data_IF_430846975618
#
_entry.id   IF_430846975618
#
_cell.length_a   1.000
_cell.length_b   1.000
_cell.length_c   1.000
_cell.angle_alpha   90.00
_cell.angle_beta   90.00
_cell.angle_gamma   90.00
#
_symmetry.space_group_name_H-M   'P 1'
#
loop_
_entity.id
_entity.type
_entity.pdbx_description
1 polymer ?
#
# COMPACT_ATOMS: atom_id res chain seq x y z
N UNK A 1 33.72 -19.82 -1.44
CA UNK A 1 33.65 -19.74 -0.57
C UNK A 1 32.37 -20.19 0.48
N UNK A 2 32.06 -20.84 -0.18
CA UNK A 2 30.16 -21.31 0.54
C UNK A 2 30.58 -23.08 1.21
N UNK A 3 31.74 -24.04 1.22
CA UNK A 3 31.55 -25.06 1.73
C UNK A 3 32.86 -25.12 3.35
N UNK A 4 33.25 -24.01 3.79
CA UNK A 4 33.51 -23.61 4.41
C UNK A 4 32.95 -22.99 5.82
N UNK A 5 32.28 -22.49 5.53
CA UNK A 5 31.37 -21.37 6.44
C UNK A 5 30.30 -22.64 6.92
N UNK A 6 29.66 -23.51 6.04
CA UNK A 6 28.86 -24.70 6.58
C UNK A 6 29.40 -25.81 8.06
N UNK A 7 30.74 -25.89 7.24
CA UNK A 7 31.43 -26.69 8.19
C UNK A 7 31.80 -25.92 9.88
N UNK A 8 31.66 -24.64 9.88
CA UNK A 8 32.18 -23.98 11.00
C UNK A 8 30.60 -23.61 12.16
N UNK A 9 29.57 -23.42 11.08
CA UNK A 9 28.17 -23.61 11.81
C UNK A 9 28.02 -24.62 12.65
N UNK A 10 28.69 -26.27 11.77
CA UNK A 10 28.55 -27.29 12.24
C UNK A 10 29.64 -27.55 13.49
N UNK A 11 30.51 -26.66 13.61
CA UNK A 11 31.74 -27.01 14.63
C UNK A 11 32.02 -26.46 16.02
N UNK A 12 31.77 -25.64 16.04
CA UNK A 12 32.31 -24.76 17.38
C UNK A 12 31.18 -24.58 18.59
N UNK A 13 30.25 -24.54 18.89
CA UNK A 13 29.40 -24.28 20.03
C UNK A 13 28.17 -24.69 20.37
N UNK A 14 27.78 -25.92 19.78
CA UNK A 14 26.72 -26.94 20.11
C UNK A 14 26.54 -27.82 19.61
N UNK A 15 27.41 -28.44 19.37
CA UNK A 15 27.63 -30.02 19.25
C UNK A 15 28.46 -30.84 20.03
N UNK A 16 28.53 -30.24 21.24
CA UNK A 16 29.64 -31.39 22.14
C UNK A 16 28.73 -31.65 23.67
N UNK A 17 27.07 -31.55 23.33
CA UNK A 17 26.55 -32.38 24.71
C UNK A 17 25.31 -32.82 24.10
N UNK A 18 25.48 -34.66 24.63
CA UNK A 18 24.45 -35.41 24.09
C UNK A 18 24.42 -36.26 22.78
N UNK A 19 24.82 -37.34 22.53
CA UNK A 19 24.71 -38.24 21.56
C UNK A 19 23.62 -38.62 20.98
N UNK A 20 23.68 -39.39 20.04
CA UNK A 20 23.39 -40.45 19.20
C UNK A 20 23.48 -40.14 17.54
N UNK A 21 24.08 -41.00 16.73
CA UNK A 21 24.17 -40.68 15.33
C UNK A 21 23.17 -40.33 14.41
N UNK A 22 22.10 -41.14 14.86
CA UNK A 22 20.39 -41.08 14.44
C UNK A 22 20.18 -39.46 14.27
N UNK A 23 20.51 -38.48 15.23
CA UNK A 23 20.07 -37.23 15.52
C UNK A 23 21.11 -36.24 14.24
N UNK A 24 22.35 -36.49 14.36
CA UNK A 24 23.08 -36.05 13.15
C UNK A 24 22.53 -36.34 11.61
N UNK A 25 22.39 -38.03 11.58
CA UNK A 25 21.53 -38.16 10.17
C UNK A 25 20.25 -37.15 9.84
N UNK A 26 19.75 -37.64 10.89
CA UNK A 26 18.12 -36.74 10.88
C UNK A 26 18.49 -35.26 10.28
N UNK A 27 19.20 -34.67 10.76
CA UNK A 27 19.09 -33.36 10.90
C UNK A 27 20.21 -32.95 9.62
N UNK A 28 20.93 -33.89 8.89
CA UNK A 28 21.12 -33.77 7.87
C UNK A 28 20.26 -33.94 6.57
N UNK A 29 19.06 -35.20 6.86
CA UNK A 29 18.38 -34.93 6.04
C UNK A 29 17.47 -33.81 6.24
N UNK A 30 16.93 -33.57 6.83
CA UNK A 30 16.42 -32.14 7.28
C UNK A 30 16.80 -31.00 6.28
N UNK A 31 17.98 -30.71 6.59
CA UNK A 31 19.34 -29.27 5.77
C UNK A 31 19.17 -29.50 4.17
N UNK A 32 19.40 -30.79 4.10
CA UNK A 32 19.51 -31.13 2.36
C UNK A 32 18.19 -31.15 1.65
N UNK A 33 16.77 -31.31 2.05
CA UNK A 33 15.73 -31.11 1.92
C UNK A 33 15.41 -29.39 2.39
N UNK A 34 15.70 -28.98 2.81
CA UNK A 34 15.94 -27.67 2.78
C UNK A 34 16.16 -26.72 1.90
N UNK A 35 17.58 -27.41 1.49
CA UNK A 35 18.28 -26.84 0.44
C UNK A 35 17.90 -26.60 -0.80
N UNK A 36 16.86 -27.98 -1.03
CA UNK A 36 16.48 -28.32 -2.34
C UNK A 36 15.47 -27.33 -2.25
N UNK A 37 14.28 -27.60 -1.41
CA UNK A 37 13.30 -26.24 -1.45
C UNK A 37 13.81 -24.82 -1.26
N UNK A 38 14.85 -24.48 -1.16
CA UNK A 38 15.43 -23.03 -0.69
C UNK A 38 16.20 -22.41 -2.19
N UNK A 39 16.86 -23.19 -2.93
CA UNK A 39 17.35 -23.33 -4.22
C UNK A 39 17.37 -22.07 -5.00
N UNK A 40 16.15 -21.14 -4.94
CA UNK A 40 16.49 -19.93 -5.25
C UNK A 40 17.05 -18.48 -4.71
N UNK A 41 16.41 -19.11 -3.53
CA UNK A 41 16.68 -17.85 -2.25
C UNK A 41 17.70 -17.98 -1.32
N UNK A 42 18.50 -19.35 -1.55
CA UNK A 42 20.23 -19.14 -1.31
C UNK A 42 21.03 -18.35 -1.69
N UNK A 43 21.44 -18.32 -2.77
CA UNK A 43 22.66 -17.18 -3.26
C UNK A 43 22.19 -15.96 -2.15
N UNK A 44 21.36 -15.06 -2.05
CA UNK A 44 20.95 -14.39 -1.33
C UNK A 44 20.72 -14.29 0.26
N UNK A 45 20.64 -15.51 1.06
CA UNK A 45 20.16 -16.01 2.07
C UNK A 45 20.70 -17.43 2.07
N UNK A 46 22.62 -17.22 2.21
CA UNK A 46 23.36 -18.64 1.99
C UNK A 46 22.79 -19.43 3.39
N UNK A 47 22.59 -18.66 4.81
CA UNK A 47 22.75 -19.70 6.08
C UNK A 47 21.14 -20.21 6.23
N UNK A 48 19.93 -19.53 5.89
CA UNK A 48 18.86 -20.00 5.63
C UNK A 48 18.21 -21.35 5.75
N UNK A 49 18.89 -22.41 5.51
CA UNK A 49 18.53 -23.62 5.05
C UNK A 49 19.00 -24.12 6.41
N UNK A 50 20.43 -23.90 7.08
CA UNK A 50 20.62 -24.62 8.03
C UNK A 50 20.12 -23.86 9.11
N UNK A 51 19.81 -23.04 9.44
CA UNK A 51 18.99 -22.44 10.24
C UNK A 51 17.63 -22.65 10.62
N UNK A 52 17.09 -22.89 9.25
CA UNK A 52 15.39 -23.58 9.60
C UNK A 52 16.03 -25.03 9.93
N UNK A 53 17.13 -25.37 9.19
CA UNK A 53 16.88 -27.58 9.70
C UNK A 53 17.16 -27.37 11.22
N UNK A 54 17.78 -26.81 11.83
CA UNK A 54 18.28 -26.92 13.28
C UNK A 54 16.77 -26.48 13.93
N UNK A 55 16.49 -25.15 13.76
CA UNK A 55 14.70 -24.88 14.40
C UNK A 55 14.01 -25.84 13.88
N UNK A 56 13.67 -26.86 13.18
CA UNK A 56 12.62 -27.56 12.49
C UNK A 56 13.23 -29.22 13.80
N UNK A 57 14.42 -29.44 13.48
CA UNK A 57 14.84 -30.48 14.24
C UNK A 57 14.23 -30.43 16.07
N UNK A 58 15.10 -28.80 16.61
CA UNK A 58 14.44 -28.52 17.54
C UNK A 58 13.34 -28.97 18.09
N UNK A 59 12.18 -28.54 17.52
CA UNK A 59 10.92 -28.39 17.23
C UNK A 59 10.33 -30.01 17.15
N UNK A 60 11.30 -30.84 16.49
CA UNK A 60 10.62 -32.10 16.53
C UNK A 60 11.28 -32.85 17.53
N UNK A 61 12.48 -32.59 17.91
CA UNK A 61 13.02 -33.16 19.45
C UNK A 61 12.29 -33.06 20.72
N UNK A 62 11.63 -31.67 20.84
CA UNK A 62 10.43 -30.83 21.40
C UNK A 62 9.43 -31.89 21.60
N UNK A 63 8.49 -32.39 21.02
CA UNK A 63 7.50 -33.04 20.31
C UNK A 63 7.53 -34.43 20.21
N UNK A 64 8.90 -34.86 20.08
CA UNK A 64 8.57 -36.49 20.12
C UNK A 64 9.44 -37.72 21.01
N UNK A 65 9.39 -38.95 21.22
CA UNK A 65 9.77 -39.21 22.60
C UNK A 65 11.25 -39.96 21.10
N UNK A 66 12.14 -40.85 22.05
CA UNK A 66 13.12 -41.29 21.39
C UNK A 66 12.85 -42.63 20.27
N UNK A 67 11.64 -43.22 20.74
CA UNK A 67 11.04 -43.85 19.67
C UNK A 67 10.41 -43.49 18.52
N UNK A 68 9.75 -42.66 18.83
CA UNK A 68 9.14 -41.42 17.90
C UNK A 68 9.67 -40.71 17.15
N UNK A 69 11.09 -40.11 16.90
CA UNK A 69 11.56 -39.18 16.43
C UNK A 69 12.52 -39.27 15.31
N UNK A 70 12.48 -40.47 14.81
CA UNK A 70 12.77 -40.69 13.44
C UNK A 70 11.68 -40.60 12.51
N UNK A 71 10.53 -40.95 13.12
CA UNK A 71 9.36 -41.12 12.43
C UNK A 71 8.32 -39.66 12.27
N UNK A 72 8.70 -38.80 13.41
CA UNK A 72 8.48 -37.00 13.19
C UNK A 72 9.64 -36.78 11.96
N UNK A 73 10.91 -37.27 12.38
CA UNK A 73 11.38 -36.05 11.41
C UNK A 73 10.87 -36.60 9.74
N UNK A 74 10.60 -37.88 9.59
CA UNK A 74 10.28 -38.65 8.36
C UNK A 74 9.29 -37.52 7.71
N UNK A 75 8.30 -37.24 8.67
CA UNK A 75 6.87 -36.65 8.23
C UNK A 75 7.09 -35.02 8.13
N UNK A 76 8.15 -34.70 8.98
CA UNK A 76 8.49 -33.07 8.43
C UNK A 76 8.93 -32.83 6.99
N UNK A 77 9.76 -34.20 6.89
CA UNK A 77 10.31 -33.79 5.00
C UNK A 77 9.68 -34.16 4.21
N UNK A 78 8.22 -35.32 4.38
CA UNK A 78 7.26 -35.04 3.69
C UNK A 78 6.84 -34.27 3.09
N UNK A 79 6.92 -33.66 4.74
CA UNK A 79 5.24 -31.90 4.69
C UNK A 79 6.78 -31.02 3.89
N UNK A 80 7.73 -31.20 3.89
CA UNK A 80 8.89 -30.00 3.08
C UNK A 80 8.39 -30.03 1.69
N UNK A 81 8.60 -31.57 1.43
CA UNK A 81 8.53 -31.69 -0.21
C UNK A 81 7.67 -31.13 -0.60
N UNK A 82 6.07 -31.16 -0.02
CA UNK A 82 5.22 -30.89 -0.70
C UNK A 82 5.06 -29.38 -0.33
N UNK A 83 6.01 -28.45 -0.57
CA UNK A 83 5.74 -27.01 -0.02
C UNK A 83 5.82 -26.70 -1.21
N UNK A 84 5.44 -25.39 -2.02
CA UNK A 84 5.91 -24.56 -3.24
C UNK A 84 7.20 -24.03 -2.54
N UNK A 85 8.04 -23.93 -4.33
CA UNK A 85 9.53 -23.86 -3.90
C UNK A 85 9.53 -22.39 -4.08
N UNK A 86 10.05 -21.17 -2.57
CA UNK A 86 9.95 -20.11 -2.54
C UNK A 86 10.48 -19.09 -3.34
N UNK A 87 10.62 -17.92 -3.93
CA UNK A 87 11.02 -17.04 -4.94
C UNK A 87 11.96 -16.12 -4.19
N UNK A 88 11.69 -16.06 -3.01
CA UNK A 88 12.31 -14.41 -2.10
C UNK A 88 11.91 -15.15 -0.46
N UNK A 89 12.61 -14.84 0.15
CA UNK A 89 12.80 -15.25 1.90
C UNK A 89 11.61 -14.89 2.83
N UNK A 90 10.65 -14.57 2.26
CA UNK A 90 9.60 -14.14 3.02
C UNK A 90 8.49 -14.66 2.28
N UNK A 91 8.52 -15.83 1.47
CA UNK A 91 7.56 -16.70 0.99
C UNK A 91 6.77 -17.65 1.89
N UNK A 92 5.48 -17.83 1.78
CA UNK A 92 4.68 -18.53 2.50
C UNK A 92 5.05 -19.95 3.63
N UNK A 93 5.99 -20.14 2.23
CA UNK A 93 6.57 -22.20 2.63
C UNK A 93 7.46 -21.99 3.25
N UNK A 94 8.51 -20.49 3.23
CA UNK A 94 9.99 -20.38 4.71
C UNK A 94 9.58 -20.67 5.32
N UNK A 95 10.31 -21.15 6.43
CA UNK A 95 10.75 -21.57 8.06
C UNK A 95 9.98 -22.67 7.97
N UNK A 96 9.83 -23.25 9.45
CA UNK A 96 9.79 -24.10 10.37
C UNK A 96 8.15 -25.09 10.30
N UNK A 97 7.96 -26.24 10.30
CA UNK A 97 6.64 -26.24 10.31
C UNK A 97 5.49 -25.61 10.45
N UNK A 98 5.74 -25.06 12.44
CA UNK A 98 5.03 -24.77 13.28
C UNK A 98 4.81 -23.38 12.95
N UNK A 99 5.23 -22.66 11.95
CA UNK A 99 5.97 -21.22 11.65
C UNK A 99 5.19 -21.06 10.91
N UNK A 100 4.87 -21.92 9.29
CA UNK A 100 4.37 -21.89 8.39
C UNK A 100 3.33 -22.06 8.61
N UNK A 101 2.36 -23.83 9.34
CA UNK A 101 1.00 -23.71 10.49
C UNK A 101 0.58 -22.49 11.00
N UNK A 102 1.39 -21.64 12.03
CA UNK A 102 0.98 -20.63 12.74
C UNK A 102 0.35 -19.46 11.58
N UNK A 103 1.56 -19.25 10.54
CA UNK A 103 0.73 -18.03 10.07
C UNK A 103 -0.60 -18.67 9.15
N UNK A 104 -0.74 -19.69 8.76
CA UNK A 104 -1.68 -20.49 7.68
C UNK A 104 -3.13 -20.01 8.67
N UNK A 105 -3.10 -20.58 10.39
CA UNK A 105 -4.13 -20.17 11.08
C UNK A 105 -4.24 -18.29 11.53
N UNK A 106 -3.11 -17.75 11.61
CA UNK A 106 -2.96 -16.33 11.46
C UNK A 106 -3.73 -15.45 10.00
N UNK A 107 -3.38 -16.39 9.02
CA UNK A 107 -4.63 -15.71 8.23
C UNK A 107 -5.74 -16.10 8.41
N UNK A 108 -6.28 -17.26 8.70
CA UNK A 108 -7.42 -18.03 8.75
C UNK A 108 -8.30 -16.61 9.84
N UNK A 109 -7.86 -16.61 11.20
CA UNK A 109 -8.05 -15.75 11.45
C UNK A 109 -8.52 -14.36 11.08
N UNK A 110 -7.62 -13.50 10.66
CA UNK A 110 -7.68 -12.34 9.76
C UNK A 110 -8.89 -12.62 9.10
N UNK A 111 -8.89 -13.21 8.15
CA UNK A 111 -9.77 -13.34 7.02
C UNK A 111 -11.42 -13.69 7.71
N UNK A 112 -11.40 -14.32 9.03
CA UNK A 112 -12.41 -14.36 10.11
C UNK A 112 -13.09 -13.43 10.74
N UNK A 113 -12.16 -12.10 10.66
CA UNK A 113 -12.74 -11.65 11.59
C UNK A 113 -13.33 -10.52 10.82
N UNK A 114 -14.63 -9.76 11.61
CA UNK A 114 -15.40 -8.71 11.07
C UNK A 114 -15.07 -7.55 11.91
N UNK A 115 -14.19 -6.52 11.53
CA UNK A 115 -14.51 -5.22 11.99
C UNK A 115 -15.53 -4.63 12.27
N UNK A 116 -15.75 -4.06 14.10
CA UNK A 116 -16.49 -3.22 14.41
C UNK A 116 -16.71 -1.94 15.03
N UNK A 117 -17.39 -1.24 14.31
CA UNK A 117 -16.79 0.52 15.06
C UNK A 117 -16.38 0.59 15.87
N UNK A 118 -16.81 -0.47 17.41
CA UNK A 118 -16.80 0.14 18.37
C UNK A 118 -15.18 -1.03 18.68
N UNK A 119 -14.83 -1.50 18.01
CA UNK A 119 -13.43 -2.42 18.96
C UNK A 119 -12.53 -0.89 17.56
N UNK A 120 -12.63 -0.59 16.46
CA UNK A 120 -11.99 0.76 15.79
C UNK A 120 -12.35 1.95 16.31
N UNK A 121 -13.21 2.46 17.36
CA UNK A 121 -13.00 3.80 18.01
C UNK A 121 -11.82 4.00 18.17
N UNK A 122 -10.72 3.33 19.43
CA UNK A 122 -9.83 3.45 19.76
C UNK A 122 -8.69 4.02 18.87
N UNK A 123 -8.68 3.74 17.83
CA UNK A 123 -7.61 3.70 16.47
C UNK A 123 -8.20 4.66 15.67
N UNK A 124 -9.55 5.31 15.98
CA UNK A 124 -9.86 6.78 15.03
C UNK A 124 -9.14 7.85 15.43
N UNK A 125 -8.54 8.68 14.45
CA UNK A 125 -7.74 9.14 14.50
C UNK A 125 -8.29 10.77 15.22
N UNK A 126 -7.54 11.60 16.26
CA UNK A 126 -8.16 12.91 16.45
C UNK A 126 -8.20 13.77 15.13
N UNK A 127 -8.63 15.07 15.41
CA UNK A 127 -8.18 16.39 14.33
C UNK A 127 -6.86 16.94 14.54
N UNK A 128 -5.97 16.66 15.77
CA UNK A 128 -4.74 17.12 15.93
C UNK A 128 -3.81 16.00 15.49
N UNK A 129 -3.84 14.75 15.60
CA UNK A 129 -3.20 13.60 14.69
C UNK A 129 -3.47 13.93 13.22
N UNK A 130 -4.56 13.79 12.78
CA UNK A 130 -5.20 14.37 11.30
C UNK A 130 -4.25 15.29 10.43
N UNK A 131 -4.16 16.89 11.35
CA UNK A 131 -3.81 17.83 11.06
C UNK A 131 -1.90 17.58 11.04
N UNK A 132 -1.58 16.76 11.84
CA UNK A 132 0.12 16.31 12.13
C UNK A 132 0.22 15.55 10.78
N UNK A 133 -0.42 14.69 10.19
CA UNK A 133 -0.50 13.60 9.31
C UNK A 133 -0.79 14.43 7.80
N UNK A 134 -1.38 15.69 7.75
CA UNK A 134 -1.23 16.66 6.63
C UNK A 134 -3.15 16.62 6.20
N UNK A 135 -3.85 16.03 6.82
CA UNK A 135 -4.96 15.88 6.72
C UNK A 135 -5.99 17.01 6.60
N UNK A 136 -6.48 17.45 5.21
CA UNK A 136 -7.41 18.71 5.21
C UNK A 136 -8.32 17.99 6.30
N UNK A 137 -8.93 19.22 7.41
CA UNK A 137 -9.95 18.81 8.20
C UNK A 137 -11.05 19.81 8.42
N UNK A 138 -10.84 20.75 7.44
CA UNK A 138 -12.18 21.98 7.50
C UNK A 138 -12.26 21.92 5.43
N UNK A 139 -13.40 22.71 5.48
CA UNK A 139 -13.58 22.99 3.69
C UNK A 139 -12.28 24.68 3.76
N UNK A 140 -11.40 24.45 3.01
CA UNK A 140 -10.99 25.71 2.57
C UNK A 140 -11.67 26.70 2.35
N UNK A 141 -11.40 27.89 2.84
CA UNK A 141 -11.97 29.43 2.16
C UNK A 141 -11.79 29.94 1.35
N UNK A 142 -12.39 30.47 0.59
CA UNK A 142 -12.74 30.69 -0.91
C UNK A 142 -13.67 30.56 -1.97
N UNK A 143 -13.79 30.31 -3.02
CA UNK A 143 -14.67 30.15 -4.30
C UNK A 143 -13.64 28.40 -4.40
N UNK A 144 -14.92 27.52 -4.45
CA UNK A 144 -14.28 26.31 -4.53
C UNK A 144 -14.83 26.26 -6.49
N UNK A 145 -13.61 25.88 -7.06
CA UNK A 145 -13.93 25.16 -8.60
C UNK A 145 -13.70 26.25 -9.36
N UNK A 146 -13.54 27.47 -9.12
CA UNK A 146 -13.34 28.67 -9.67
C UNK A 146 -12.27 28.21 -10.51
N UNK A 147 -11.08 27.65 -10.38
CA UNK A 147 -9.74 27.12 -11.38
C UNK A 147 -9.84 25.91 -11.97
N UNK A 148 -10.27 25.00 -12.32
CA UNK A 148 -10.08 23.72 -12.35
C UNK A 148 -9.03 22.96 -13.25
N UNK A 149 -8.76 24.10 -13.74
CA UNK A 149 -7.01 23.24 -14.24
C UNK A 149 -5.92 25.10 -14.09
N UNK A 150 -4.79 24.59 -14.36
CA UNK A 150 -3.60 25.52 -14.58
C UNK A 150 -2.95 25.57 -15.95
N UNK A 151 -4.22 25.52 -17.25
CA UNK A 151 -3.73 26.02 -18.09
C UNK A 151 -2.80 26.91 -18.55
N UNK A 152 -2.02 27.51 -19.16
CA UNK A 152 -1.04 28.86 -19.69
C UNK A 152 -0.31 29.39 -18.50
N UNK A 153 -0.28 28.36 -17.23
CA UNK A 153 0.17 29.01 -16.00
C UNK A 153 1.62 27.89 -16.20
N UNK A 154 2.74 28.83 -14.96
CA UNK A 154 3.83 28.32 -15.06
C UNK A 154 4.30 27.61 -13.83
N UNK A 155 4.26 26.26 -14.00
CA UNK A 155 4.58 25.50 -12.79
C UNK A 155 5.71 24.62 -12.86
N UNK A 156 6.46 24.16 -11.87
CA UNK A 156 7.34 23.40 -11.20
C UNK A 156 7.37 21.74 -11.82
N UNK A 157 7.88 20.93 -12.47
CA UNK A 157 8.09 19.65 -12.91
C UNK A 157 8.13 19.38 -11.46
N UNK A 158 7.48 17.97 -11.25
CA UNK A 158 7.51 17.21 -9.88
C UNK A 158 8.68 15.94 -10.46
N UNK A 159 8.50 15.57 -12.06
CA UNK A 159 9.30 14.40 -12.47
C UNK A 159 10.55 15.10 -12.50
N UNK A 160 10.88 16.33 -13.11
CA UNK A 160 12.53 16.51 -13.44
C UNK A 160 13.02 18.08 -13.06
N UNK A 161 12.29 18.55 -11.66
CA UNK A 161 12.08 19.77 -11.03
C UNK A 161 12.46 21.49 -12.39
N UNK A 162 12.38 21.09 -13.63
CA UNK A 162 12.13 22.10 -14.79
C UNK A 162 10.78 22.87 -14.62
N UNK A 163 10.94 23.97 -14.87
CA UNK A 163 9.59 25.14 -14.92
C UNK A 163 9.33 24.75 -16.50
N UNK A 164 7.87 24.87 -16.43
CA UNK A 164 7.14 24.26 -17.84
C UNK A 164 5.91 25.42 -17.37
N UNK A 165 4.89 25.44 -18.58
CA UNK A 165 3.36 26.14 -19.01
C UNK A 165 2.80 24.81 -18.75
N UNK A 166 1.72 24.75 -18.72
CA UNK A 166 0.83 23.47 -18.76
C UNK A 166 0.10 24.07 -19.11
N UNK A 167 0.00 22.65 -20.59
CA UNK A 167 -0.71 23.13 -21.78
C UNK A 167 -2.20 22.02 -21.90
N UNK A 168 -2.52 22.23 -23.13
CA UNK A 168 -3.75 21.37 -23.66
C UNK A 168 -3.40 20.37 -24.79
N UNK A 169 -3.47 19.41 -25.16
CA UNK A 169 -3.19 18.56 -26.35
C UNK A 169 -2.28 18.73 -27.55
N UNK A 170 -1.60 19.59 -27.99
CA UNK A 170 -0.65 19.84 -29.36
C UNK A 170 0.69 20.35 -28.92
N UNK A 171 0.89 20.75 -27.80
CA UNK A 171 2.04 21.55 -27.85
C UNK A 171 3.12 21.17 -26.49
N UNK A 172 2.60 20.25 -25.76
CA UNK A 172 3.49 19.66 -24.14
C UNK A 172 4.85 19.31 -24.45
N UNK A 173 5.51 19.97 -23.91
CA UNK A 173 7.21 19.04 -23.83
C UNK A 173 7.23 18.27 -22.92
N UNK A 174 8.17 17.54 -23.78
CA UNK A 174 8.71 16.17 -23.02
C UNK A 174 9.66 16.55 -21.93
N UNK A 175 9.08 15.85 -20.71
CA UNK A 175 10.27 15.44 -19.77
C UNK A 175 10.71 14.29 -19.53
N UNK A 176 12.25 14.40 -19.78
CA UNK A 176 13.02 13.30 -19.32
C UNK A 176 13.10 13.22 -17.86
N UNK A 177 12.77 11.93 -17.44
CA UNK A 177 12.70 11.71 -15.89
C UNK A 177 13.11 10.43 -15.41
N UNK A 178 13.84 10.16 -13.79
CA UNK A 178 13.75 8.75 -13.43
C UNK A 178 12.48 8.36 -12.35
N UNK A 179 11.76 8.09 -12.41
CA UNK A 179 10.33 7.33 -11.95
C UNK A 179 10.74 7.13 -10.40
N UNK A 180 11.96 6.36 -10.37
CA UNK A 180 12.41 5.42 -9.40
C UNK A 180 12.58 6.08 -8.17
N UNK A 181 12.82 6.13 -6.89
CA UNK A 181 13.47 7.10 -5.93
C UNK A 181 15.41 6.13 -5.66
N UNK A 182 15.87 7.65 -5.64
CA UNK A 182 17.67 7.10 -5.32
C UNK A 182 17.82 6.48 -3.78
N UNK A 183 18.50 5.75 -4.03
CA UNK A 183 18.90 4.34 -2.95
C UNK A 183 20.69 4.50 -3.10
N UNK A 184 21.13 4.28 -1.80
CA UNK A 184 22.69 4.23 -1.83
C UNK A 184 22.72 2.57 -1.84
N UNK A 185 23.54 2.10 -2.78
CA UNK A 185 23.94 0.60 -3.35
C UNK A 185 25.66 0.70 -3.36
N UNK A 186 26.25 -0.22 -2.75
CA UNK A 186 27.88 -0.70 -2.50
C UNK A 186 27.91 -1.44 -4.00
N UNK A 187 28.71 -0.66 -4.56
CA UNK A 187 29.48 -1.30 -5.94
C UNK A 187 31.30 -1.40 -5.80
N UNK A 188 31.55 -2.38 -5.50
CA UNK A 188 32.76 -2.28 -5.54
C UNK A 188 33.44 -1.90 -3.68
N UNK A 189 33.08 -2.07 -3.14
CA UNK A 189 33.20 -1.89 -1.49
C UNK A 189 32.77 0.42 -1.48
N UNK A 190 32.52 1.18 -2.40
CA UNK A 190 32.21 1.90 -2.52
C UNK A 190 31.16 2.19 -2.53
N UNK A 191 30.29 3.29 -1.71
CA UNK A 191 29.04 3.39 -1.78
C UNK A 191 28.46 4.87 -2.57
N UNK A 192 27.77 4.29 -3.77
CA UNK A 192 27.12 5.09 -4.91
C UNK A 192 25.71 5.40 -4.20
N UNK A 193 25.00 6.66 -4.82
CA UNK A 193 23.66 6.72 -4.76
C UNK A 193 23.07 6.56 -6.28
N UNK A 194 22.26 5.95 -6.54
CA UNK A 194 21.59 5.46 -7.92
C UNK A 194 20.39 5.40 -7.83
N UNK A 195 19.14 5.45 -8.60
CA UNK A 195 18.23 5.30 -9.12
C UNK A 195 17.76 3.92 -8.96
N UNK A 196 16.55 3.50 -8.31
CA UNK A 196 16.03 2.51 -8.60
C UNK A 196 15.28 1.72 -9.36
N UNK A 197 15.37 2.74 -10.84
CA UNK A 197 14.82 2.47 -11.98
C UNK A 197 15.93 1.97 -12.85
N UNK A 198 16.94 2.79 -13.03
CA UNK A 198 17.87 2.15 -14.01
C UNK A 198 19.05 2.05 -13.54
N UNK A 199 19.51 2.28 -12.24
CA UNK A 199 20.77 2.37 -11.57
C UNK A 199 21.82 2.96 -12.16
N UNK A 200 21.33 4.24 -12.84
CA UNK A 200 22.22 5.35 -13.34
C UNK A 200 22.50 6.46 -11.82
N UNK A 201 23.42 7.12 -12.00
CA UNK A 201 23.50 8.44 -11.12
C UNK A 201 22.76 9.44 -11.32
N UNK A 202 22.93 10.49 -10.20
CA UNK A 202 21.68 11.49 -10.01
C UNK A 202 22.06 12.50 -11.05
N UNK A 203 23.19 12.63 -11.58
CA UNK A 203 23.55 13.96 -12.64
C UNK A 203 23.54 12.77 -13.91
N UNK A 204 23.07 12.06 -14.20
CA UNK A 204 22.84 11.52 -15.71
C UNK A 204 21.06 11.85 -15.97
N UNK A 205 21.06 11.93 -17.10
CA UNK A 205 19.54 12.33 -17.43
C UNK A 205 18.78 10.92 -17.21
N UNK A 206 17.44 11.16 -17.52
CA UNK A 206 16.60 10.49 -17.24
C UNK A 206 16.11 9.03 -17.61
N UNK A 207 16.12 8.13 -17.57
CA UNK A 207 15.95 7.13 -17.80
C UNK A 207 14.32 6.76 -18.66
N UNK A 208 13.34 7.25 -18.29
CA UNK A 208 11.49 7.68 -18.85
C UNK A 208 11.67 8.95 -19.51
N UNK A 209 10.83 8.77 -20.65
CA UNK A 209 10.59 10.02 -21.14
C UNK A 209 8.75 10.14 -21.08
N UNK A 210 8.33 11.32 -20.64
CA UNK A 210 6.57 11.57 -20.48
C UNK A 210 6.29 12.98 -20.25
N UNK A 211 4.81 13.33 -20.09
CA UNK A 211 4.72 14.58 -19.79
C UNK A 211 5.57 15.25 -18.63
N UNK A 212 5.47 16.77 -18.89
CA UNK A 212 5.65 17.40 -17.34
C UNK A 212 4.67 17.49 -16.69
N UNK A 213 4.49 17.28 -15.09
CA UNK A 213 3.52 17.07 -14.48
C UNK A 213 3.50 17.69 -13.04
N UNK A 214 2.97 18.74 -12.57
CA UNK A 214 2.58 19.20 -11.28
C UNK A 214 2.10 18.46 -10.16
N UNK A 215 2.48 18.61 -8.64
CA UNK A 215 1.46 18.76 -7.89
C UNK A 215 1.37 19.71 -7.05
N UNK A 216 -0.07 19.62 -6.40
CA UNK A 216 -0.37 20.43 -6.07
C UNK A 216 -0.80 19.81 -3.97
N UNK A 217 -0.32 20.78 -3.15
CA UNK A 217 -0.54 20.68 -1.65
C UNK A 217 -1.69 21.24 -0.31
N UNK A 218 -1.33 22.64 -1.59
CA UNK A 218 -2.02 23.89 -0.70
C UNK A 218 -3.45 23.95 -0.66
N UNK A 219 -4.50 23.65 0.70
CA UNK A 219 -5.70 23.03 0.59
C UNK A 219 -6.26 24.23 -0.55
N UNK A 220 -6.08 25.77 -0.29
CA UNK A 220 -6.74 26.84 -1.19
C UNK A 220 -6.91 26.14 -2.15
N UNK A 221 -5.82 26.33 -3.42
CA UNK A 221 -5.37 25.72 -4.22
C UNK A 221 -6.28 24.62 -5.06
N UNK A 222 -6.00 23.35 -4.44
CA UNK A 222 -6.61 22.31 -4.29
C UNK A 222 -8.46 22.38 -4.16
N UNK A 223 -8.64 23.60 -3.73
CA UNK A 223 -10.63 23.87 -3.43
C UNK A 223 -10.79 24.13 -4.62
N UNK A 224 -9.92 25.56 -5.14
CA UNK A 224 -9.94 26.05 -6.05
C UNK A 224 -10.15 24.76 -7.89
N UNK A 225 -9.27 24.00 -7.39
CA UNK A 225 -9.77 22.99 -8.69
C UNK A 225 -11.02 22.07 -8.86
N UNK A 226 -11.12 21.78 -7.84
CA UNK A 226 -12.71 21.28 -7.18
C UNK A 226 -12.78 20.88 -5.69
N UNK A 227 -13.83 21.65 -5.34
CA UNK A 227 -14.71 22.09 -3.87
C UNK A 227 -14.47 20.38 -3.36
N UNK A 228 -13.94 21.17 -2.17
CA UNK A 228 -13.84 20.05 -0.64
C UNK A 228 -15.47 20.42 -0.30
N UNK A 229 -16.02 19.18 0.35
CA UNK A 229 -17.18 18.97 0.70
C UNK A 229 -17.39 18.30 1.79
N UNK A 230 -17.94 18.47 2.92
CA UNK A 230 -17.91 17.19 4.19
C UNK A 230 -18.48 15.97 3.27
N UNK A 231 -18.34 14.96 4.24
CA UNK A 231 -19.33 13.88 4.18
C UNK A 231 -20.82 13.65 4.81
N UNK A 232 -21.36 13.38 3.45
CA UNK A 232 -23.02 13.89 4.02
C UNK A 232 -23.02 13.51 5.40
N UNK A 233 -23.96 13.80 6.50
CA UNK A 233 -24.65 13.59 7.80
C UNK A 233 -25.16 12.36 7.59
N UNK A 234 -25.36 11.57 9.27
CA UNK A 234 -26.70 10.57 8.61
C UNK A 234 -27.82 10.84 9.01
N UNK A 235 -29.18 10.34 8.00
CA UNK A 235 -30.31 10.46 7.97
C UNK A 235 -31.12 9.52 8.89
N UNK A 236 -32.02 10.46 9.12
CA UNK A 236 -33.19 9.52 10.38
C UNK A 236 -32.16 9.91 12.19
N UNK A 237 -33.61 9.83 12.77
CA UNK A 237 -33.10 9.89 13.97
C UNK A 237 -32.12 9.14 14.55
N UNK A 238 -30.83 9.55 15.57
CA UNK A 238 -29.69 8.84 16.16
C UNK A 238 -30.76 7.42 16.52
N UNK A 239 -30.02 6.42 15.79
CA UNK A 239 -29.89 4.92 16.35
C UNK A 239 -31.05 4.31 15.38
N UNK A 240 -32.23 4.78 14.62
CA UNK A 240 -32.79 3.80 14.05
C UNK A 240 -32.59 3.09 12.39
N UNK A 241 -31.62 2.47 12.84
CA UNK A 241 -31.32 1.83 11.14
C UNK A 241 -31.79 2.39 10.31
N UNK A 242 -32.34 3.31 9.05
CA UNK A 242 -32.28 4.00 8.37
C UNK A 242 -31.79 4.37 7.54
N UNK A 243 -30.90 4.40 7.88
CA UNK A 243 -29.25 5.07 6.85
C UNK A 243 -28.84 3.97 6.48
N UNK A 244 -28.50 4.07 5.08
CA UNK A 244 -27.82 2.67 4.57
C UNK A 244 -26.52 2.99 4.00
N UNK A 245 -26.02 3.99 5.12
CA UNK A 245 -24.17 4.07 5.63
C UNK A 245 -23.63 2.96 6.48
N UNK A 246 -22.24 2.18 5.82
CA UNK A 246 -22.03 1.21 6.75
C UNK A 246 -20.79 1.84 7.70
N UNK A 247 -20.60 0.82 8.94
CA UNK A 247 -20.09 1.54 9.74
C UNK A 247 -18.79 1.71 9.34
N UNK A 248 -18.01 0.71 8.93
CA UNK A 248 -16.58 0.24 8.57
C UNK A 248 -16.89 -0.09 6.85
N UNK A 249 -15.69 0.63 6.61
CA UNK A 249 -15.06 0.62 5.17
C UNK A 249 -13.84 0.62 5.14
N UNK A 250 -13.04 -0.07 3.68
CA UNK A 250 -11.70 0.23 3.40
C UNK A 250 -11.64 0.77 2.56
N UNK A 251 -10.62 2.37 1.65
CA UNK A 251 -10.68 2.73 0.81
C UNK A 251 -9.36 3.42 0.10
N UNK A 252 -9.29 2.98 -1.00
CA UNK A 252 -7.89 2.92 -1.77
C UNK A 252 -8.32 3.97 -3.18
N UNK A 253 -7.32 4.68 -3.41
CA UNK A 253 -7.87 5.40 -5.08
C UNK A 253 -6.36 5.44 -5.94
N UNK A 254 -6.69 5.44 -6.73
CA UNK A 254 -5.60 5.73 -8.18
C UNK A 254 -6.14 6.47 -8.29
N UNK A 255 -4.46 7.55 -8.94
CA UNK A 255 -4.31 8.68 -9.40
C UNK A 255 -3.70 9.36 -10.48
N UNK A 256 -4.01 10.07 -11.87
CA UNK A 256 -3.21 10.63 -12.32
C UNK A 256 -2.92 12.23 -12.70
N UNK A 257 -2.13 12.51 -13.65
CA UNK A 257 -1.94 13.85 -13.87
C UNK A 257 -2.58 14.76 -14.61
N UNK A 258 -3.10 15.61 -14.36
CA UNK A 258 -3.83 16.39 -15.34
C UNK A 258 -3.41 18.13 -15.33
N UNK A 259 -3.91 18.40 -16.13
CA UNK A 259 -3.84 19.63 -16.29
C UNK A 259 -4.51 20.88 -15.13
N UNK A 260 -5.48 20.38 -14.04
CA UNK A 260 -5.63 20.55 -12.45
C UNK A 260 -4.52 19.97 -11.93
N UNK A 261 -3.58 19.02 -12.28
CA UNK A 261 -3.01 18.69 -11.07
C UNK A 261 -2.90 17.17 -11.22
N UNK A 262 -2.55 16.67 -9.94
CA UNK A 262 -2.99 14.88 -9.29
C UNK A 262 -4.64 15.07 -8.92
N UNK A 263 -4.89 14.16 -9.63
CA UNK A 263 -6.73 13.85 -9.73
C UNK A 263 -6.89 12.27 -9.69
N UNK A 264 -7.95 11.90 -9.10
CA UNK A 264 -8.56 10.59 -8.92
C UNK A 264 -9.06 10.21 -10.09
N UNK A 265 -8.45 8.99 -10.57
CA UNK A 265 -9.11 8.53 -11.68
C UNK A 265 -9.50 7.05 -11.44
N UNK A 266 -9.62 6.03 -10.03
CA UNK A 266 -10.26 5.41 -9.80
C UNK A 266 -10.69 5.16 -8.07
N UNK A 267 -11.59 4.91 -7.65
CA UNK A 267 -11.87 4.42 -6.80
C UNK A 267 -12.37 3.28 -6.12
N UNK A 268 -11.88 2.50 -5.13
CA UNK A 268 -11.89 1.56 -5.07
C UNK A 268 -12.53 1.45 -3.62
N UNK A 269 -13.94 0.85 -2.86
CA UNK A 269 -14.13 0.41 -1.77
C UNK A 269 -14.49 -0.89 -1.49
N UNK A 270 -14.24 -1.42 -0.02
CA UNK A 270 -14.50 -3.10 0.32
C UNK A 270 -15.26 -2.42 1.94
N UNK A 271 -16.15 -3.32 2.10
CA UNK A 271 -16.82 -3.47 3.49
C UNK A 271 -16.15 -4.26 4.82
N UNK A 272 -16.60 -4.43 5.65
CA UNK A 272 -15.78 -4.94 6.32
C UNK A 272 -15.63 -6.60 6.43
N UNK A 273 -15.88 -6.94 5.44
CA UNK A 273 -15.86 -8.37 5.16
C UNK A 273 -14.65 -8.03 3.89
N UNK A 274 -14.58 -7.32 3.57
CA UNK A 274 -13.46 -7.30 2.36
C UNK A 274 -14.25 -7.88 1.07
N UNK A 275 -15.46 -7.22 0.65
CA UNK A 275 -16.43 -7.71 0.08
C UNK A 275 -16.28 -6.09 -0.97
N UNK A 276 -15.68 -6.37 -1.97
CA UNK A 276 -15.82 -4.76 -3.12
C UNK A 276 -17.68 -4.69 -3.29
N UNK A 277 -17.77 -3.15 -2.64
CA UNK A 277 -18.93 -2.72 -2.51
C UNK A 277 -19.16 -1.47 -3.44
N UNK A 278 -18.23 -0.68 -4.14
CA UNK A 278 -17.61 0.23 -4.99
C UNK A 278 -16.34 0.19 -5.79
N UNK A 279 -16.28 0.11 -6.97
CA UNK A 279 -15.24 0.24 -8.32
C UNK A 279 -15.08 0.74 -9.06
N UNK A 280 -15.12 2.17 -9.30
CA UNK A 280 -15.21 2.72 -10.51
C UNK A 280 -14.28 4.06 -10.82
N UNK A 281 -13.87 4.19 -11.93
CA UNK A 281 -13.20 5.03 -13.13
C UNK A 281 -13.90 6.15 -13.07
N UNK A 282 -12.79 7.40 -12.35
CA UNK A 282 -13.48 8.47 -12.39
C UNK A 282 -13.25 9.44 -13.50
N UNK A 283 -14.22 10.03 -14.58
CA UNK A 283 -14.24 10.98 -15.39
C UNK A 283 -13.77 12.13 -15.26
N UNK A 284 -12.67 12.92 -15.65
CA UNK A 284 -12.52 14.67 -15.38
C UNK A 284 -13.14 15.27 -16.02
N UNK A 285 -13.31 16.38 -15.05
CA UNK A 285 -14.51 17.67 -15.05
C UNK A 285 -14.22 18.06 -16.77
N UNK A 286 -15.10 18.68 -16.86
CA UNK A 286 -15.03 19.63 -17.80
C UNK A 286 -14.32 20.59 -17.91
N UNK A 287 -13.08 20.60 -18.99
CA UNK A 287 -11.62 21.93 -19.25
C UNK A 287 -10.75 20.77 -18.74
N UNK A 288 -10.98 19.91 -17.72
CA UNK A 288 -9.70 19.47 -17.51
C UNK A 288 -9.38 17.78 -18.23
N UNK A 289 -7.50 17.69 -18.63
CA UNK A 289 -7.58 16.64 -19.62
C UNK A 289 -6.29 15.70 -18.22
N UNK A 290 -6.47 14.68 -19.27
CA UNK A 290 -4.70 14.05 -18.15
C UNK A 290 -3.98 14.39 -19.31
N UNK A 291 -2.74 14.24 -18.84
CA UNK A 291 -1.49 15.10 -19.28
C UNK A 291 -1.06 14.10 -20.13
N UNK A 292 -0.07 14.26 -21.46
CA UNK A 292 -0.18 13.84 -22.69
C UNK A 292 1.07 13.90 -23.22
N UNK A 293 1.54 13.43 -23.75
CA UNK A 293 3.28 13.29 -24.57
C UNK A 293 2.99 12.74 -26.49
N UNK A 294 3.63 14.23 -27.18
CA UNK A 294 3.22 14.30 -28.46
C UNK A 294 4.70 13.11 -28.86
N UNK A 295 3.71 12.48 -30.20
CA UNK A 295 4.63 11.35 -30.23
C UNK A 295 5.69 12.14 -31.62
N UNK A 296 6.60 12.66 -31.17
CA UNK A 296 7.45 13.10 -32.13
C UNK A 296 8.81 12.45 -32.14
N UNK A 297 8.77 11.51 -31.82
CA UNK A 297 10.47 10.54 -31.76
C UNK A 297 9.92 8.85 -31.43
N UNK A 298 8.73 8.68 -31.34
CA UNK A 298 8.15 7.12 -31.19
C UNK A 298 8.28 6.61 -33.04
N UNK A 299 9.50 5.97 -32.82
CA UNK A 299 9.74 5.46 -34.17
C UNK A 299 8.58 4.65 -34.98
N UNK A 300 8.88 5.34 -36.21
CA UNK A 300 7.50 4.91 -37.43
C UNK A 300 7.41 3.47 -37.97
N UNK A 301 6.19 3.29 -36.72
CA UNK A 301 5.37 2.08 -36.98
C UNK A 301 4.66 2.54 -38.09
N UNK A 302 5.19 2.13 -39.31
CA UNK A 302 4.15 1.87 -40.73
C UNK A 302 3.01 1.87 -39.97
N UNK A 303 2.14 2.38 -41.06
CA UNK A 303 0.73 2.35 -40.77
C UNK A 303 -0.17 2.63 -39.53
N UNK A 304 -0.23 4.15 -39.74
CA UNK A 304 -2.15 4.84 -39.53
C UNK A 304 -0.96 6.34 -39.28
N UNK A 305 -1.87 6.95 -40.49
CA UNK A 305 -1.41 8.33 -40.91
C UNK A 305 -2.33 9.20 -39.66
N UNK A 306 -2.18 9.30 -38.51
CA UNK A 306 -2.44 10.18 -37.50
C UNK A 306 -1.51 10.60 -36.91
N UNK A 307 -1.02 11.49 -36.04
CA UNK A 307 -0.16 11.65 -34.78
C UNK A 307 -0.88 10.91 -33.20
N UNK A 308 -0.64 10.15 -33.02
CA UNK A 308 -1.13 9.40 -31.71
C UNK A 308 -1.07 10.03 -30.37
N UNK A 309 -1.62 10.93 -29.97
CA UNK A 309 -1.26 11.39 -28.52
C UNK A 309 -1.42 10.42 -27.73
N UNK A 310 -0.11 10.27 -27.14
CA UNK A 310 -0.54 8.83 -25.80
C UNK A 310 -1.00 10.04 -24.51
N UNK A 311 -1.41 9.53 -24.05
CA UNK A 311 -2.07 9.77 -22.57
C UNK A 311 -0.91 9.20 -21.61
N UNK A 312 -0.53 10.13 -20.43
CA UNK A 312 0.12 9.39 -19.06
C UNK A 312 -0.94 9.16 -18.27
N UNK A 313 -1.34 8.08 -17.63
CA UNK A 313 -2.26 7.84 -17.03
C UNK A 313 -1.41 7.08 -16.00
N UNK A 314 0.04 7.45 -15.51
CA UNK A 314 0.64 6.91 -14.89
C UNK A 314 0.92 5.57 -14.24
N UNK A 315 0.47 4.86 -15.12
CA UNK A 315 0.02 3.43 -15.63
C UNK A 315 1.19 2.48 -14.40
N UNK A 316 1.94 2.58 -14.31
CA UNK A 316 3.04 1.71 -13.80
C UNK A 316 2.76 2.20 -11.96
N UNK A 317 1.86 3.24 -11.54
CA UNK A 317 1.83 3.29 -10.22
C UNK A 317 0.52 2.96 -9.80
N UNK A 318 -0.69 3.71 -11.30
CA UNK A 318 -2.12 3.81 -11.06
C UNK A 318 -2.85 2.07 -11.57
N UNK A 319 -2.02 1.52 -12.13
CA UNK A 319 -2.94 0.56 -12.92
C UNK A 319 -3.92 0.79 -14.23
N UNK A 320 -3.97 2.53 -14.32
CA UNK A 320 -5.16 2.65 -15.35
C UNK A 320 -4.30 2.91 -16.61
N UNK A 321 -4.95 2.36 -17.74
CA UNK A 321 -4.83 2.76 -19.16
C UNK A 321 -5.84 3.36 -20.05
N UNK A 322 -5.67 3.60 -21.01
CA UNK A 322 -6.20 4.81 -22.19
C UNK A 322 -7.74 3.97 -22.50
N UNK A 323 -7.28 2.47 -22.54
CA UNK A 323 -8.69 1.22 -22.76
C UNK A 323 -9.70 1.41 -21.53
N UNK A 324 -9.35 1.01 -20.03
CA UNK A 324 -10.31 1.28 -18.83
C UNK A 324 -10.52 2.42 -18.59
N UNK A 325 -9.87 3.65 -19.26
CA UNK A 325 -10.14 4.96 -18.46
C UNK A 325 -11.26 5.19 -19.47
N UNK A 326 -11.33 4.76 -20.56
CA UNK A 326 -12.13 5.41 -21.57
C UNK A 326 -13.80 4.77 -20.95
N UNK A 327 -13.87 4.35 -20.05
CA UNK A 327 -15.22 3.51 -19.29
C UNK A 327 -15.66 4.33 -18.50
N UNK A 328 -15.00 5.53 -18.20
CA UNK A 328 -15.28 6.12 -17.31
C UNK A 328 -16.17 7.05 -17.41
N UNK A 329 -17.59 7.21 -16.80
CA UNK A 329 -18.72 7.63 -17.37
C UNK A 329 -19.16 9.17 -15.89
N UNK A 330 -18.41 8.34 -14.77
CA UNK A 330 -18.97 9.64 -13.73
C UNK A 330 -18.24 10.60 -13.01
N UNK A 331 -18.57 11.84 -13.18
CA UNK A 331 -17.80 12.94 -12.56
C UNK A 331 -17.17 12.58 -11.39
N UNK A 332 -16.06 13.28 -10.67
CA UNK A 332 -15.78 13.15 -8.90
C UNK A 332 -17.49 13.33 -8.20
N UNK A 333 -17.92 14.65 -8.65
CA UNK A 333 -18.66 15.09 -7.94
C UNK A 333 -20.42 13.87 -7.76
N UNK A 334 -20.34 13.56 -9.03
CA UNK A 334 -21.58 11.74 -8.95
C UNK A 334 -20.90 10.93 -8.60
N UNK A 335 -19.48 10.36 -8.56
CA UNK A 335 -18.94 9.37 -7.50
C UNK A 335 -18.92 9.42 -5.84
N UNK A 336 -19.07 11.25 -5.77
CA UNK A 336 -19.24 11.19 -4.22
C UNK A 336 -20.26 11.19 -4.11
N UNK A 337 -21.37 11.58 -4.67
CA UNK A 337 -22.98 11.21 -4.56
C UNK A 337 -23.38 9.78 -4.18
N UNK A 338 -22.40 8.84 -5.65
CA UNK A 338 -23.09 7.44 -5.38
C UNK A 338 -21.83 6.90 -4.09
N UNK A 339 -21.56 7.24 -3.30
CA UNK A 339 -20.61 7.09 -1.82
C UNK A 339 -21.09 7.35 -0.78
N UNK A 340 -21.95 8.28 -1.18
CA UNK A 340 -23.37 8.86 -0.11
C UNK A 340 -24.24 7.65 0.33
N UNK A 341 -24.40 6.59 -0.46
CA UNK A 341 -25.64 5.71 0.00
C UNK A 341 -24.86 5.02 0.73
N UNK A 342 -23.29 4.44 0.88
CA UNK A 342 -22.87 3.62 2.01
C UNK A 342 -21.65 4.74 3.16
N UNK A 343 -21.68 6.08 2.64
CA UNK A 343 -20.52 6.48 3.40
C UNK A 343 -21.49 7.69 4.02
N UNK A 344 -21.08 7.99 5.37
CA UNK A 344 -21.58 8.93 6.22
C UNK A 344 -20.43 9.56 7.11
N UNK A 345 -20.64 10.65 7.63
CA UNK A 345 -19.72 11.25 8.73
C UNK A 345 -19.94 10.44 9.81
N UNK A 346 -20.25 9.33 10.46
CA UNK A 346 -20.09 8.11 11.31
C UNK A 346 -19.47 7.03 10.84
N UNK A 347 -19.25 6.48 9.50
CA UNK A 347 -18.56 5.70 8.95
C UNK A 347 -17.26 5.86 9.43
N UNK A 348 -16.60 4.38 9.81
CA UNK A 348 -15.06 4.98 9.75
C UNK A 348 -14.72 4.22 8.96
N UNK A 349 -13.57 4.90 7.99
CA UNK A 349 -13.09 4.97 6.77
C UNK A 349 -11.21 4.26 6.92
N UNK A 350 -10.62 3.22 6.96
CA UNK A 350 -10.04 2.32 7.30
C UNK A 350 -9.18 2.57 5.79
N UNK A 351 -7.59 3.54 5.50
CA UNK A 351 -6.62 3.48 4.72
C UNK A 351 -5.38 3.66 4.69
N UNK A 352 -4.56 3.63 4.14
CA UNK A 352 -2.90 3.83 3.84
C UNK A 352 -2.85 4.86 3.03
N UNK A 353 -2.28 5.75 4.28
CA UNK A 353 -1.98 7.31 3.92
C UNK A 353 -3.07 7.83 2.97
N UNK A 354 -4.51 7.88 4.08
CA UNK A 354 -5.47 8.13 3.76
C UNK A 354 -5.79 9.37 3.80
N UNK A 355 -4.89 10.71 3.94
CA UNK A 355 -4.52 11.88 3.48
C UNK A 355 -4.87 12.27 2.25
N UNK A 356 -4.23 11.34 1.44
CA UNK A 356 -4.06 11.41 0.00
C UNK A 356 -5.03 11.13 -0.41
N UNK A 357 -5.69 10.41 -0.72
CA UNK A 357 -7.02 9.99 -1.27
C UNK A 357 -8.04 10.89 -0.83
N UNK A 358 -8.29 11.28 0.69
CA UNK A 358 -9.24 12.02 1.18
C UNK A 358 -8.93 13.06 0.09
N UNK A 359 -7.44 14.04 0.14
CA UNK A 359 -7.38 14.68 -0.79
C UNK A 359 -8.06 15.54 -2.09
N UNK A 360 -7.50 14.38 -2.90
CA UNK A 360 -7.81 13.74 -4.14
C UNK A 360 -9.24 13.51 -4.08
N UNK A 361 -9.92 12.99 -3.71
CA UNK A 361 -11.87 13.08 -3.40
C UNK A 361 -12.06 14.39 -2.99
N UNK A 362 -11.42 15.03 -3.05
CA UNK A 362 -11.86 16.46 -1.93
C UNK A 362 -12.94 15.98 -0.78
N UNK A 363 -12.36 15.56 -0.40
CA UNK A 363 -13.61 15.16 1.00
C UNK A 363 -13.15 15.21 1.91
N UNK A 364 -13.79 15.89 3.18
CA UNK A 364 -13.54 16.23 4.41
C UNK A 364 -14.17 15.35 5.49
N UNK A 365 -13.26 14.10 6.23
CA UNK A 365 -14.15 13.25 7.00
C UNK A 365 -13.20 12.52 7.82
N UNK A 366 -13.76 13.17 8.94
CA UNK A 366 -13.29 12.79 10.44
C UNK A 366 -12.74 11.26 11.01
N UNK A 367 -13.23 10.10 10.74
CA UNK A 367 -13.20 9.13 11.04
C UNK A 367 -12.47 7.97 10.77
N UNK A 368 -11.00 8.46 10.83
CA UNK A 368 -10.21 7.26 9.56
C UNK A 368 -9.16 6.45 10.94
N UNK A 369 -9.18 5.28 10.12
CA UNK A 369 -7.94 4.63 10.95
C UNK A 369 -7.44 4.58 9.52
N UNK A 370 -6.06 4.89 9.88
CA UNK A 370 -4.92 4.92 8.88
C UNK A 370 -3.91 3.93 9.21
N UNK A 371 -3.98 3.21 8.41
CA UNK A 371 -2.46 2.10 8.65
C UNK A 371 -1.06 2.86 8.80
N UNK A 372 -0.89 3.51 8.14
CA UNK A 372 0.33 4.60 8.28
C UNK A 372 0.82 5.13 9.62
N UNK A 373 0.03 5.24 9.88
CA UNK A 373 -0.26 5.42 11.75
C UNK A 373 -0.15 4.24 12.57
N UNK A 374 -1.10 3.97 12.55
CA UNK A 374 -0.84 2.39 13.45
C UNK A 374 -0.03 1.81 13.23
N UNK A 375 0.94 1.41 12.19
CA UNK A 375 2.01 1.07 11.51
C UNK A 375 3.49 2.50 11.42
N UNK A 376 3.81 2.75 12.60
CA UNK A 376 4.40 4.15 12.54
C UNK A 376 5.87 3.86 12.47
N UNK A 377 6.71 4.69 11.10
CA UNK A 377 7.96 4.26 10.90
C UNK A 377 8.85 4.75 12.33
N UNK A 378 9.88 4.19 12.14
CA UNK A 378 10.91 4.47 13.09
C UNK A 378 11.53 5.80 13.68
N UNK A 379 11.49 6.48 12.43
CA UNK A 379 11.88 7.77 11.87
C UNK A 379 10.81 9.23 12.64
N UNK A 380 9.53 8.36 13.03
CA UNK A 380 8.51 9.43 12.62
C UNK A 380 7.95 9.95 11.85
N UNK A 381 7.09 10.79 12.25
CA UNK A 381 6.40 11.83 11.00
C UNK A 381 7.40 12.24 10.42
N UNK A 382 7.64 12.86 9.16
CA UNK A 382 6.24 12.40 8.03
C UNK A 382 6.41 11.08 7.74
N UNK A 383 7.46 10.73 7.83
CA UNK A 383 8.14 9.28 6.84
C UNK A 383 7.00 8.29 7.86
N UNK A 384 6.54 7.37 6.48
CA UNK A 384 5.80 6.60 6.54
C UNK A 384 6.27 4.80 5.92
N UNK A 385 5.86 3.72 6.39
CA UNK A 385 6.26 2.55 6.08
C UNK A 385 5.39 2.03 4.89
N UNK A 386 5.76 1.81 3.42
CA UNK A 386 4.78 1.25 2.36
C UNK A 386 3.82 0.43 2.98
N UNK A 387 3.17 0.29 2.01
CA UNK A 387 1.64 -0.57 2.49
C UNK A 387 2.50 -1.89 1.70
N UNK A 388 3.31 -2.52 1.16
CA UNK A 388 3.72 -3.37 0.43
C UNK A 388 4.62 -4.09 1.65
N UNK A 389 5.48 -3.07 2.15
CA UNK A 389 6.37 -3.69 3.38
C UNK A 389 5.52 -3.74 4.31
N UNK A 390 4.61 -3.57 5.01
CA UNK A 390 3.33 -4.06 5.78
C UNK A 390 2.96 -5.10 5.62
N UNK A 391 2.13 -5.23 4.75
CA UNK A 391 1.55 -6.82 3.90
C UNK A 391 2.63 -7.25 3.89
N UNK A 392 3.42 -7.43 3.96
CA UNK A 392 4.52 -8.50 3.94
C UNK A 392 5.24 -8.85 4.64
N UNK A 393 5.02 -8.08 5.77
CA UNK A 393 6.05 -8.34 7.12
C UNK A 393 5.08 -9.15 8.09
N UNK A 394 3.33 -8.32 8.53
CA UNK A 394 2.66 -8.73 8.88
C UNK A 394 1.66 -9.84 8.61
N UNK A 395 1.05 -9.90 6.96
CA UNK A 395 0.32 -11.17 6.30
C UNK A 395 0.79 -11.92 5.42
N UNK A 396 2.42 -11.70 5.45
CA UNK A 396 3.09 -12.73 4.30
C UNK A 396 2.81 -12.52 3.37
N UNK A 397 2.29 -11.32 2.97
CA UNK A 397 1.17 -11.34 1.15
C UNK A 397 2.55 -10.08 0.96
N UNK A 398 2.49 -10.78 -0.75
CA UNK A 398 3.24 -9.93 -1.52
C UNK A 398 2.40 -9.43 -2.87
N UNK A 399 2.40 -7.43 -2.65
CA UNK A 399 0.96 -7.25 -3.17
C UNK A 399 1.90 -5.64 -4.11
N UNK A 400 1.37 -6.02 -4.75
CA UNK A 400 2.00 -4.64 -6.01
C UNK A 400 2.97 -5.21 -7.00
N UNK A 401 2.50 -6.34 -7.11
CA UNK A 401 3.92 -7.25 -7.67
C UNK A 401 4.04 -7.16 -9.53
N UNK A 402 3.38 -6.42 -10.15
CA UNK A 402 2.49 -6.52 -11.20
C UNK A 402 3.36 -4.90 -12.06
N UNK A 403 4.19 -4.83 -11.47
CA UNK A 403 5.25 -3.71 -12.35
C UNK A 403 5.12 -3.07 -13.23
N UNK A 404 4.73 -2.63 -14.16
CA UNK A 404 4.38 -2.24 -15.46
C UNK A 404 3.19 -2.08 -15.35
N UNK A 405 2.68 -3.21 -14.97
CA UNK A 405 0.63 -2.96 -15.35
C UNK A 405 0.20 -2.44 -14.10
N UNK A 406 0.81 -1.90 -12.90
CA UNK A 406 0.24 -1.07 -12.29
C UNK A 406 0.11 -1.65 -10.97
N UNK A 407 -0.65 -0.55 -9.95
CA UNK A 407 -1.41 -1.51 -8.73
C UNK A 407 -2.77 -1.34 -9.18
N UNK A 408 -3.45 -2.14 -8.07
CA UNK A 408 -4.49 -2.49 -7.79
C UNK A 408 -5.49 -2.16 -6.35
N UNK A 409 -6.58 -0.92 -6.59
CA UNK A 409 -7.11 -0.04 -5.31
C UNK A 409 -7.52 -1.12 -4.79
N UNK A 410 -8.12 -2.28 -5.42
CA UNK A 410 -8.72 -3.21 -4.62
C UNK A 410 -8.24 -4.18 -3.79
N UNK A 411 -7.08 -4.43 -4.17
CA UNK A 411 -5.87 -5.40 -3.54
C UNK A 411 -5.23 -4.23 -2.08
N UNK A 412 -5.00 -3.05 -2.87
CA UNK A 412 -4.49 -2.28 -1.59
C UNK A 412 -5.71 -2.17 -0.37
N UNK A 413 -6.94 -1.69 -0.99
CA UNK A 413 -8.01 -1.76 -0.01
C UNK A 413 -8.33 -3.00 1.09
N UNK A 414 -8.05 -4.21 0.42
CA UNK A 414 -7.91 -5.59 0.77
C UNK A 414 -6.85 -5.25 1.84
N UNK A 415 -5.83 -5.16 1.44
CA UNK A 415 -4.47 -5.63 2.10
C UNK A 415 -4.75 -4.56 3.29
N UNK A 416 -5.20 -3.14 3.56
CA UNK A 416 -5.49 -2.28 4.36
C UNK A 416 -6.28 -2.79 5.40
N UNK A 417 -6.87 -3.52 5.13
CA UNK A 417 -8.48 -3.83 5.73
C UNK A 417 -8.11 -5.06 6.76
N UNK A 418 -7.49 -5.98 5.97
CA UNK A 418 -6.34 -6.81 6.96
C UNK A 418 -5.27 -6.49 8.07
N UNK A 419 -4.60 -5.87 7.15
CA UNK A 419 -3.76 -5.17 8.11
C UNK A 419 -3.83 -4.51 9.48
N UNK A 420 -5.56 -4.02 9.29
CA UNK A 420 -6.07 -3.58 10.58
C UNK A 420 -6.53 -4.45 11.57
N UNK A 421 -7.05 -5.70 11.10
CA UNK A 421 -7.74 -6.80 11.70
C UNK A 421 -6.20 -7.69 12.20
N UNK A 422 -5.28 -7.78 11.32
CA UNK A 422 -4.40 -8.40 11.95
C UNK A 422 -3.93 -7.42 13.16
N UNK A 423 -3.59 -5.78 13.69
CA UNK A 423 -3.25 -4.89 14.23
C UNK A 423 -4.23 -5.35 15.62
N UNK A 424 -5.73 -5.22 15.45
CA UNK A 424 -6.51 -5.79 16.43
C UNK A 424 -6.15 -6.95 17.31
N UNK A 425 -6.01 -7.88 16.39
CA UNK A 425 -5.89 -9.34 16.89
C UNK A 425 -4.72 -9.73 17.78
N UNK A 426 -3.41 -9.00 17.22
CA UNK A 426 -2.14 -8.95 17.90
C UNK A 426 -1.35 -7.76 18.69
N UNK A 427 -1.81 -6.39 17.94
CA UNK A 427 -1.03 -4.87 18.72
C UNK A 427 -1.35 -5.51 19.83
N UNK A 428 -0.80 -4.12 20.23
CA UNK A 428 -1.21 -3.22 21.91
C UNK A 428 -2.48 -3.09 21.91
N UNK A 429 -2.99 -3.75 23.21
CA UNK A 429 -4.26 -3.05 23.30
C UNK A 429 -4.13 -1.71 23.49
N UNK A 430 -5.33 -0.70 22.86
CA UNK A 430 -5.09 1.06 22.64
C UNK A 430 -5.41 1.34 24.36
N UNK A 431 -4.80 2.81 24.11
CA UNK A 431 -4.60 3.37 25.53
C UNK A 431 -6.45 3.94 25.01
N UNK A 432 -6.87 4.30 26.58
CA UNK A 432 -8.44 4.93 26.14
C UNK A 432 -7.83 6.82 25.68
N UNK A 433 -8.83 7.45 24.59
CA UNK A 433 -8.42 8.48 24.37
C UNK A 433 -9.38 9.77 25.10
N UNK A 434 -8.82 10.48 25.59
CA UNK A 434 -9.92 11.52 25.78
C UNK A 434 -10.95 11.46 25.26
N UNK A 435 -12.28 11.03 25.76
CA UNK A 435 -13.64 11.22 25.30
C UNK A 435 -13.83 12.58 25.47
N UNK A 436 -13.90 13.46 23.53
CA UNK A 436 -14.18 14.43 23.31
C UNK A 436 -15.87 15.11 23.80
N UNK A 437 -15.42 15.63 24.77
CA UNK A 437 -16.78 16.31 25.28
C UNK A 437 -17.67 16.49 24.47
N UNK A 438 -18.72 16.35 24.26
CA UNK A 438 -19.91 16.62 23.19
C UNK A 438 -19.93 17.84 23.39
N UNK A 439 -19.78 19.12 22.50
CA UNK A 439 -20.21 20.33 22.53
C UNK A 439 -21.47 20.85 23.13
N UNK A 440 -22.06 21.27 24.08
CA UNK A 440 -23.14 21.58 24.94
C UNK A 440 -23.67 22.46 24.23
N UNK A 441 -24.66 22.16 23.16
CA UNK A 441 -25.44 23.62 22.19
C UNK A 441 -25.41 24.83 23.33
N UNK A 442 -24.85 25.55 23.21
CA UNK A 442 -25.28 26.90 23.64
C UNK A 442 -26.23 27.31 22.48
N UNK A 443 -27.20 27.36 23.20
CA UNK A 443 -28.54 27.81 22.72
C UNK A 443 -29.36 28.12 24.25
N UNK A 444 -29.52 29.51 24.05
CA UNK A 444 -30.35 30.79 25.29
C UNK A 444 -30.98 30.21 26.43
N UNK A 445 -30.33 31.04 27.42
CA UNK A 445 -31.05 31.43 28.26
C UNK A 445 -30.46 32.84 28.95
N UNK A 446 -30.59 34.21 29.15
CA UNK A 446 -31.42 34.37 29.32
C UNK A 446 -32.23 36.27 28.82
N UNK A 447 -32.81 36.45 29.27
CA UNK A 447 -34.08 37.52 29.29
C UNK A 447 -33.71 37.82 30.73
N UNK A 448 -33.76 38.91 31.39
CA UNK A 448 -34.31 39.90 32.40
C UNK A 448 -33.99 41.19 32.07
#
# INVERSE_FOLDING_TARGET
MSYVFVYNVFSTECLHQSGVPVLRAMLKTLYDHFVVLYEKILPTNPTLAAEHALRQEEEVYKKSSKLTYRNAVISSVAALKRRPKPDTASHASVGTESEVLAREEMRKKVAAMRLTAAQLEPYVLTVEEMKTWGYITEVPSGSGGDKPHEEGSAMTCERCGQRFIVKRRENADHCRYHWGKPYSSKVNGEKRRVYTCCARTPDEEGCQTGPHVFYETDPEDLHRRHPFTPTRQPTGPEWNGTDSALDVVALDCEMIYTTGGMRVARVSVVDSAGKEIFDEYVKMDEGVEVMYITPFLVFPRHDTDSPHLHSDFNTRFSGINEQNYATAVLPLSAIRKSMDNFINSRTIIIGHALENDLKTLRMIHHRCVDTAVLFPHTAGPPYKRALRALAKEFLGQTIQAAGAEGHSSVEDSIATLDLVRWHVLNGPKPKPKPTAVPAQNASASGSA
#
